data_IF_053996507368
#
_entry.id   IF_053996507368
#
_cell.length_a   1.000
_cell.length_b   1.000
_cell.length_c   1.000
_cell.angle_alpha   90.00
_cell.angle_beta   90.00
_cell.angle_gamma   90.00
#
_symmetry.space_group_name_H-M   'P 1'
#
loop_
_entity.id
_entity.type
_entity.pdbx_description
1 polymer ?
#
# COMPACT_ATOMS: atom_id res chain seq x y z
N UNK A 1 -6.29 -3.28 -28.71
CA UNK A 1 -6.56 -2.86 -27.50
C UNK A 1 -6.29 -3.93 -25.93
N UNK A 2 -5.85 -4.99 -26.76
CA UNK A 2 -4.95 -6.21 -25.79
C UNK A 2 -3.27 -5.30 -24.94
N UNK A 3 -2.97 -4.72 -25.56
CA UNK A 3 -1.55 -4.26 -25.47
C UNK A 3 -1.66 -2.75 -24.91
N UNK A 4 -2.42 -2.36 -24.66
CA UNK A 4 -2.56 -1.25 -23.35
C UNK A 4 -2.62 -1.10 -21.89
N UNK A 5 -3.36 -2.43 -21.92
CA UNK A 5 -3.60 -3.43 -20.56
C UNK A 5 -2.11 -4.00 -20.11
N UNK A 6 -1.52 -4.61 -21.28
CA UNK A 6 -0.53 -5.68 -20.47
C UNK A 6 0.75 -4.03 -20.67
N UNK A 7 1.14 -2.89 -20.95
CA UNK A 7 2.11 -1.85 -20.54
C UNK A 7 1.47 -1.54 -19.09
N UNK A 8 0.20 -0.86 -19.09
CA UNK A 8 -0.01 -0.50 -17.91
C UNK A 8 0.81 -1.16 -16.48
N UNK A 9 -0.07 -2.44 -16.34
CA UNK A 9 0.77 -3.29 -15.52
C UNK A 9 1.83 -3.52 -15.02
N UNK A 10 2.48 -3.64 -16.42
CA UNK A 10 3.55 -3.97 -16.10
C UNK A 10 4.74 -3.02 -15.44
N UNK A 11 4.24 -1.22 -16.20
CA UNK A 11 4.81 -0.06 -15.39
C UNK A 11 4.30 0.02 -14.33
N UNK A 12 3.24 -0.42 -13.84
CA UNK A 12 2.44 0.09 -12.34
C UNK A 12 3.34 -1.48 -11.29
N UNK A 13 3.30 -2.37 -11.98
CA UNK A 13 4.49 -3.67 -11.02
C UNK A 13 6.20 -2.94 -10.82
N UNK A 14 6.36 -2.60 -11.76
CA UNK A 14 8.09 -1.81 -11.83
C UNK A 14 8.01 -0.89 -10.86
N UNK A 15 6.88 0.18 -10.82
CA UNK A 15 7.26 1.22 -9.89
C UNK A 15 6.77 0.57 -8.62
N UNK A 16 6.07 0.21 -8.29
CA UNK A 16 5.47 -0.67 -6.88
C UNK A 16 6.79 -1.35 -6.43
N UNK A 17 7.11 -2.18 -7.17
CA UNK A 17 8.52 -3.35 -6.86
C UNK A 17 9.32 -2.59 -6.76
N UNK A 18 9.97 -1.08 -7.33
CA UNK A 18 10.99 -0.68 -7.58
C UNK A 18 11.28 0.11 -6.15
N UNK A 19 10.01 0.96 -5.46
CA UNK A 19 9.76 1.87 -4.65
C UNK A 19 10.05 0.64 -3.39
N UNK A 20 9.77 -0.52 -3.16
CA UNK A 20 9.34 -1.43 -1.89
C UNK A 20 10.60 -2.01 -1.85
N UNK A 21 11.77 -2.66 -3.44
CA UNK A 21 13.27 -2.99 -3.59
C UNK A 21 14.08 -2.05 -2.91
N UNK A 22 14.12 -0.58 -3.38
CA UNK A 22 15.10 0.18 -2.92
C UNK A 22 14.48 1.04 -1.50
N UNK A 23 13.65 0.64 -0.39
CA UNK A 23 13.33 0.50 0.61
C UNK A 23 13.84 -0.62 1.28
N UNK A 24 13.77 -1.69 1.18
CA UNK A 24 14.10 -2.73 1.69
C UNK A 24 16.00 -2.85 1.91
N UNK A 25 16.50 -2.80 0.28
CA UNK A 25 18.41 -2.27 0.49
C UNK A 25 18.65 -1.11 1.64
N UNK A 26 17.83 -0.24 1.36
CA UNK A 26 18.40 1.02 2.08
C UNK A 26 17.67 0.92 3.68
N UNK A 27 17.29 -0.49 4.49
CA UNK A 27 16.94 -0.31 5.31
C UNK A 27 17.92 -1.64 6.10
N UNK A 28 18.46 -2.70 5.46
CA UNK A 28 19.06 -3.93 5.43
C UNK A 28 17.95 -5.08 5.82
N UNK A 29 17.30 -4.90 5.04
CA UNK A 29 16.36 -6.39 4.72
C UNK A 29 16.83 -7.05 3.49
N UNK A 30 16.81 -8.89 3.89
CA UNK A 30 17.62 -9.66 3.29
C UNK A 30 16.84 -9.40 1.87
N UNK A 31 15.46 -8.92 1.65
CA UNK A 31 14.23 -9.67 0.90
C UNK A 31 12.94 -8.81 0.47
N UNK A 32 12.74 -8.89 -0.60
CA UNK A 32 11.28 -8.49 -0.25
C UNK A 32 10.37 -9.24 -1.50
N UNK A 33 9.05 -8.72 -1.41
CA UNK A 33 8.10 -9.23 -1.64
C UNK A 33 7.01 -8.71 -1.86
N UNK A 34 5.85 -9.15 -3.08
CA UNK A 34 4.45 -8.57 -3.16
C UNK A 34 3.08 -9.10 -2.61
N UNK A 35 1.93 -8.75 -1.91
CA UNK A 35 0.93 -9.11 -1.63
C UNK A 35 -0.04 -9.30 -3.10
N UNK A 36 0.31 -8.84 -4.15
CA UNK A 36 -0.17 -9.09 -5.54
C UNK A 36 0.02 -10.50 -5.89
N UNK A 37 0.55 -11.57 -5.25
CA UNK A 37 0.91 -12.80 -5.51
C UNK A 37 0.25 -13.54 -4.84
N UNK A 38 -0.95 -13.15 -3.98
CA UNK A 38 -2.04 -13.88 -3.89
C UNK A 38 -3.21 -13.77 -4.56
N UNK A 39 -3.20 -12.72 -5.47
CA UNK A 39 -4.40 -12.47 -6.33
C UNK A 39 -3.91 -13.63 -7.55
N UNK A 40 -5.03 -14.41 -7.90
CA UNK A 40 -5.08 -15.45 -9.34
C UNK A 40 -5.17 -14.60 -10.76
N UNK A 41 -5.76 -12.79 -10.46
CA UNK A 41 -6.04 -11.95 -10.98
C UNK A 41 -4.77 -11.23 -12.12
N UNK A 42 -3.70 -11.48 -11.13
CA UNK A 42 -2.61 -10.92 -11.49
C UNK A 42 -1.61 -11.41 -12.01
N UNK A 43 -0.95 -10.84 -13.25
CA UNK A 43 0.13 -11.62 -13.80
C UNK A 43 1.58 -11.65 -13.22
N UNK A 44 1.42 -12.89 -12.55
CA UNK A 44 2.64 -13.82 -11.92
C UNK A 44 4.09 -13.75 -12.58
N UNK A 45 3.67 -14.36 -13.78
CA UNK A 45 5.16 -14.28 -14.41
C UNK A 45 5.82 -12.59 -14.96
N UNK A 46 4.87 -11.87 -15.02
CA UNK A 46 5.37 -10.18 -15.15
C UNK A 46 6.01 -9.89 -14.04
N UNK A 47 5.34 -9.96 -12.85
CA UNK A 47 5.60 -9.88 -11.21
C UNK A 47 7.13 -10.14 -11.08
N UNK A 48 6.95 -11.68 -11.15
CA UNK A 48 8.43 -12.66 -10.99
C UNK A 48 9.75 -11.81 -11.91
N UNK A 49 9.25 -11.74 -12.91
CA UNK A 49 10.56 -11.08 -13.81
C UNK A 49 11.09 -9.92 -13.39
N UNK A 50 10.01 -8.67 -12.96
CA UNK A 50 10.31 -7.42 -12.75
C UNK A 50 11.08 -7.13 -11.48
N UNK A 51 10.24 -8.38 -10.14
CA UNK A 51 10.85 -8.63 -8.91
C UNK A 51 12.33 -8.91 -9.06
N UNK A 52 12.93 -10.23 -9.91
CA UNK A 52 14.25 -10.83 -10.50
C UNK A 52 15.43 -9.77 -10.44
N UNK A 53 14.64 -9.11 -11.75
CA UNK A 53 15.52 -7.85 -12.16
C UNK A 53 15.93 -6.71 -11.24
N UNK A 54 15.02 -6.43 -10.44
CA UNK A 54 14.95 -5.53 -9.38
C UNK A 54 15.90 -6.06 -7.95
N UNK A 55 15.71 -7.17 -7.85
CA UNK A 55 17.00 -8.16 -6.91
C UNK A 55 18.17 -8.19 -7.51
N UNK A 56 18.17 -8.29 -8.24
CA UNK A 56 19.56 -7.85 -9.00
C UNK A 56 20.16 -6.54 -8.97
N UNK A 57 19.59 -5.84 -9.12
CA UNK A 57 20.13 -4.18 -9.62
C UNK A 57 19.83 -3.64 -7.89
N UNK A 58 19.17 -3.91 -6.79
CA UNK A 58 19.53 -4.00 -5.56
C UNK A 58 20.47 -4.60 -4.71
N UNK A 59 20.80 -5.38 -5.12
CA UNK A 59 21.53 -6.80 -4.88
C UNK A 59 20.81 -7.58 -3.24
N UNK A 60 19.14 -7.60 -3.42
CA UNK A 60 18.42 -8.17 -2.07
C UNK A 60 18.18 -9.01 -2.81
N UNK A 61 17.27 -10.35 -2.19
CA UNK A 61 16.48 -11.15 -3.04
C UNK A 61 14.96 -10.72 -3.41
N UNK A 62 14.33 -11.21 -4.22
CA UNK A 62 12.97 -11.56 -3.93
C UNK A 62 12.28 -12.81 -3.95
N UNK A 63 11.57 -12.59 -3.22
CA UNK A 63 10.77 -13.60 -2.33
C UNK A 63 9.48 -13.88 -3.47
N UNK A 64 9.84 -14.32 -4.53
CA UNK A 64 8.55 -14.60 -5.19
C UNK A 64 7.88 -16.77 -4.01
N UNK A 65 6.76 -16.51 -3.94
CA UNK A 65 6.18 -17.36 -3.58
C UNK A 65 4.26 -17.10 -4.30
N UNK A 66 3.86 -18.37 -5.08
CA UNK A 66 2.90 -18.28 -5.75
C UNK A 66 1.57 -18.54 -4.23
N UNK A 67 1.42 -17.35 -4.05
CA UNK A 67 -0.08 -17.61 -2.86
C UNK A 67 -1.60 -18.09 -3.52
N UNK A 68 -1.52 -17.95 -4.71
CA UNK A 68 -3.24 -18.23 -5.07
C UNK A 68 -3.65 -19.33 -4.66
N UNK A 69 -3.17 -20.38 -3.92
CA UNK A 69 -3.70 -21.91 -3.46
C UNK A 69 -4.47 -21.45 -1.83
N UNK A 70 -4.07 -20.20 -1.67
CA UNK A 70 -4.83 -19.73 -0.42
C UNK A 70 -5.87 -18.66 -0.15
N UNK A 71 -6.15 -18.23 -1.90
CA UNK A 71 -6.81 -16.93 -2.25
C UNK A 71 -8.11 -16.92 -1.46
N UNK A 72 -9.15 -18.24 -1.81
CA UNK A 72 -10.24 -18.68 -1.29
C UNK A 72 -10.60 -18.40 0.11
N UNK A 73 -9.55 -19.24 0.93
CA UNK A 73 -9.47 -19.23 1.98
C UNK A 73 -9.63 -18.08 2.98
N UNK A 74 -8.23 -17.19 2.34
CA UNK A 74 -7.89 -16.04 2.82
C UNK A 74 -9.24 -14.78 2.97
N UNK A 75 -9.60 -14.90 1.61
CA UNK A 75 -11.13 -14.21 1.25
C UNK A 75 -12.17 -14.95 2.42
N UNK A 76 -12.76 -15.99 2.61
CA UNK A 76 -13.19 -16.32 3.56
C UNK A 76 -12.89 -15.74 5.06
N UNK A 77 -11.97 -15.63 5.78
CA UNK A 77 -11.22 -15.55 7.01
C UNK A 77 -11.68 -14.09 6.63
N UNK A 78 -11.23 -13.12 5.65
CA UNK A 78 -11.54 -11.86 5.48
C UNK A 78 -13.05 -11.46 5.75
N UNK A 79 -13.92 -12.25 5.03
CA UNK A 79 -15.76 -11.95 5.20
C UNK A 79 -16.11 -12.11 6.74
N UNK A 80 -15.19 -13.59 7.29
CA UNK A 80 -16.03 -13.65 8.90
C UNK A 80 -15.07 -12.57 9.94
N UNK A 81 -14.19 -12.43 9.40
CA UNK A 81 -13.67 -11.21 9.94
C UNK A 81 -14.03 -9.71 9.91
N UNK A 82 -15.12 -9.85 8.86
CA UNK A 82 -16.07 -8.17 8.45
C UNK A 82 -14.91 -6.77 7.57
N UNK A 83 -14.02 -7.89 7.47
CA UNK A 83 -12.77 -6.99 6.56
C UNK A 83 -13.41 -6.56 4.88
N UNK A 84 -13.03 -5.28 4.79
CA UNK A 84 -13.71 -4.61 3.89
C UNK A 84 -12.65 -5.35 2.14
N UNK A 85 -13.52 -6.15 1.64
CA UNK A 85 -13.21 -6.88 0.19
C UNK A 85 -12.80 -6.04 -0.87
N UNK A 86 -12.32 -5.90 -1.28
CA UNK A 86 -11.89 -4.79 -2.44
C UNK A 86 -11.48 -5.88 -3.77
N UNK A 87 -12.10 -5.34 -4.51
CA UNK A 87 -12.51 -6.15 -6.20
C UNK A 87 -11.69 -5.66 -6.93
N UNK A 88 -10.82 -4.95 -6.68
CA UNK A 88 -10.00 -4.65 -7.83
C UNK A 88 -8.70 -4.37 -7.27
N UNK A 89 -7.18 -4.40 -8.50
CA UNK A 89 -5.86 -4.47 -7.58
C UNK A 89 -5.47 -2.71 -6.56
N UNK A 90 -6.15 -2.13 -6.53
CA UNK A 90 -5.86 -0.64 -6.23
C UNK A 90 -5.06 0.91 -7.40
N UNK A 91 -5.19 0.20 -8.60
CA UNK A 91 -5.19 0.97 -9.97
C UNK A 91 -6.67 1.49 -10.07
N UNK A 92 -6.56 2.99 -10.25
CA UNK A 92 -7.58 3.64 -10.67
C UNK A 92 -8.46 2.83 -12.31
N UNK A 93 -7.35 2.25 -13.04
CA UNK A 93 -7.81 1.72 -14.17
C UNK A 93 -8.76 0.59 -13.52
N UNK A 94 -8.59 -0.01 -12.89
CA UNK A 94 -8.72 -1.45 -12.51
C UNK A 94 -10.24 -1.43 -11.81
N UNK A 95 -10.53 -0.21 -10.74
CA UNK A 95 -11.43 0.24 -10.72
C UNK A 95 -12.48 1.06 -11.42
N UNK A 96 -11.99 1.63 -12.45
CA UNK A 96 -13.04 1.99 -13.80
C UNK A 96 -13.59 1.04 -14.31
N UNK A 97 -12.27 0.22 -15.02
CA UNK A 97 -13.17 -1.32 -15.57
C UNK A 97 -13.86 -1.86 -14.63
N UNK A 98 -13.81 -2.27 -13.52
CA UNK A 98 -14.76 -2.88 -12.85
C UNK A 98 -16.32 -2.24 -12.09
N UNK A 99 -16.24 -0.95 -12.19
CA UNK A 99 -17.29 -0.46 -11.52
C UNK A 99 -18.15 0.63 -12.94
N UNK A 100 -17.28 0.96 -13.13
CA UNK A 100 -17.46 2.20 -14.66
C UNK A 100 -18.21 1.29 -15.81
N UNK A 101 -16.71 0.73 -16.64
CA UNK A 101 -17.36 0.27 -17.88
C UNK A 101 -18.55 -0.18 -17.99
N UNK A 102 -18.63 -1.35 -17.02
CA UNK A 102 -19.75 -2.29 -17.07
C UNK A 102 -21.46 -2.07 -16.71
N UNK A 103 -21.41 -0.58 -16.31
CA UNK A 103 -22.13 0.11 -15.89
C UNK A 103 -23.33 1.31 -17.38
N UNK A 104 -24.31 0.53 -17.13
CA UNK A 104 -24.85 1.31 -18.35
C UNK A 104 -25.08 2.46 -17.75
N UNK A 105 -24.61 4.25 -17.99
CA UNK A 105 -24.31 5.26 -17.75
C UNK A 105 -25.74 6.13 -17.60
N UNK A 106 -26.65 5.59 -15.96
CA UNK A 106 -28.08 5.82 -15.71
C UNK A 106 -27.98 6.82 -14.82
N UNK A 107 -26.60 7.45 -14.34
CA UNK A 107 -27.11 8.83 -13.64
C UNK A 107 -25.91 9.65 -13.89
N UNK A 108 -25.52 10.98 -14.00
CA UNK A 108 -24.56 11.65 -14.13
C UNK A 108 -23.49 11.63 -12.76
N UNK A 109 -22.54 12.06 -12.78
CA UNK A 109 -21.65 11.68 -11.56
C UNK A 109 -22.20 12.51 -10.56
N UNK A 110 -22.31 11.94 -9.42
CA UNK A 110 -22.76 12.14 -7.81
C UNK A 110 -21.80 13.11 -7.68
N UNK A 111 -22.06 14.46 -7.47
CA UNK A 111 -21.16 15.37 -7.10
C UNK A 111 -20.90 14.78 -5.80
N UNK A 112 -19.65 14.41 -5.12
CA UNK A 112 -19.35 14.20 -4.10
C UNK A 112 -19.01 15.44 -3.14
N UNK A 113 -20.31 16.18 -2.58
CA UNK A 113 -19.88 16.70 -1.67
C UNK A 113 -19.34 16.19 -0.77
N UNK A 114 -18.12 16.46 0.14
CA UNK A 114 -17.26 15.63 1.39
C UNK A 114 -18.43 15.95 2.26
N UNK A 115 -18.98 14.89 2.94
CA UNK A 115 -19.88 15.06 3.62
C UNK A 115 -18.73 16.04 5.42
N UNK A 116 -19.47 16.70 5.88
CA UNK A 116 -19.22 17.67 6.64
C UNK A 116 -18.41 16.33 7.51
N UNK A 117 -16.90 16.73 7.92
CA UNK A 117 -16.62 16.07 9.15
C UNK A 117 -17.15 16.21 10.36
N UNK A 118 -17.30 14.89 11.03
CA UNK A 118 -17.94 15.30 12.08
C UNK A 118 -17.56 15.81 13.49
N UNK A 119 -17.68 16.61 14.08
CA UNK A 119 -17.20 18.11 14.87
C UNK A 119 -16.80 17.58 15.65
N UNK A 120 -16.96 15.92 16.52
CA UNK A 120 -16.52 15.25 17.25
C UNK A 120 -15.27 14.68 16.86
N UNK A 121 -15.32 13.88 15.75
CA UNK A 121 -14.38 13.50 15.13
C UNK A 121 -13.39 14.47 15.09
N UNK A 122 -13.41 15.58 14.16
CA UNK A 122 -12.31 16.59 14.13
C UNK A 122 -11.73 16.84 15.43
N UNK A 123 -12.46 17.55 16.88
CA UNK A 123 -11.77 17.73 18.09
C UNK A 123 -11.32 16.71 18.84
N UNK A 124 -11.78 15.28 18.33
CA UNK A 124 -10.82 14.39 18.66
C UNK A 124 -9.33 14.28 18.35
N UNK A 125 -9.64 14.65 16.67
CA UNK A 125 -8.10 14.17 16.01
C UNK A 125 -7.17 15.57 16.35
N UNK A 126 -7.82 16.85 16.50
CA UNK A 126 -7.03 17.74 17.35
C UNK A 126 -6.24 17.41 18.34
N UNK A 127 -7.04 17.07 19.23
CA UNK A 127 -6.87 16.58 20.81
C UNK A 127 -5.61 15.48 20.49
N UNK A 128 -5.94 14.76 19.59
CA UNK A 128 -4.45 13.50 19.34
C UNK A 128 -3.81 14.25 18.79
N UNK A 129 -3.07 15.17 18.27
CA UNK A 129 -2.62 15.92 17.44
C UNK A 129 -1.63 16.78 18.48
N UNK A 130 -2.79 17.59 19.21
CA UNK A 130 -1.46 18.42 20.30
C UNK A 130 -0.92 17.09 21.19
N UNK A 131 -1.83 16.65 21.53
CA UNK A 131 -0.93 15.83 22.83
C UNK A 131 0.21 14.82 22.22
N UNK A 132 0.29 14.58 20.38
CA UNK A 132 1.41 14.04 20.32
C UNK A 132 2.57 15.09 19.93
N UNK A 133 2.49 16.59 20.08
CA UNK A 133 3.07 17.79 19.87
C UNK A 133 4.06 17.59 21.13
N UNK A 134 2.84 17.39 22.14
CA UNK A 134 3.88 17.48 23.45
C UNK A 134 4.43 16.81 24.01
N UNK A 135 4.18 15.32 23.63
CA UNK A 135 4.88 14.09 24.05
C UNK A 135 6.19 14.24 22.82
N UNK A 136 6.29 14.82 21.72
CA UNK A 136 7.38 15.08 21.23
C UNK A 136 7.94 16.22 21.33
N UNK A 137 7.68 17.04 22.12
CA UNK A 137 8.44 18.39 22.78
C UNK A 137 9.11 17.77 24.25
N UNK A 138 8.30 16.99 24.82
CA UNK A 138 9.02 16.77 26.33
C UNK A 138 10.04 15.66 26.25
N UNK A 139 9.81 14.75 25.50
CA UNK A 139 11.36 13.70 24.42
C UNK A 139 12.03 15.12 24.22
N UNK A 140 11.74 15.83 23.64
CA UNK A 140 13.15 16.76 23.61
C UNK A 140 14.03 17.60 24.21
N UNK A 141 12.94 18.18 24.72
CA UNK A 141 13.16 18.73 26.25
C UNK A 141 14.27 17.61 27.06
N UNK A 142 13.89 15.97 27.22
CA UNK A 142 14.76 15.09 28.03
C UNK A 142 15.74 14.80 27.63
N UNK A 143 15.96 15.02 26.46
CA UNK A 143 17.34 14.32 25.71
C UNK A 143 18.17 15.57 25.51
N UNK A 144 18.06 16.77 25.56
CA UNK A 144 18.49 17.97 25.68
C UNK A 144 19.17 18.03 27.07
N UNK A 145 18.08 17.94 28.08
CA UNK A 145 18.98 17.82 29.38
C UNK A 145 19.89 16.60 29.94
N UNK A 146 19.52 15.33 29.24
CA UNK A 146 20.49 13.80 29.39
C UNK A 146 22.12 14.38 28.74
N UNK A 147 21.88 15.66 27.68
CA UNK A 147 23.17 15.61 27.01
C UNK A 147 24.07 16.73 27.67
N UNK A 148 24.11 17.07 28.83
CA UNK A 148 24.90 18.41 29.26
C UNK A 148 25.55 16.97 30.76
N UNK A 149 26.16 16.59 30.85
CA UNK A 149 27.56 15.87 31.42
C UNK A 149 28.34 17.31 31.46
N UNK A 150 28.63 17.56 32.75
CA UNK A 150 29.77 18.48 33.24
C UNK A 150 31.08 17.68 32.84
N UNK A 151 32.10 18.09 31.86
CA UNK A 151 33.13 17.52 32.04
C UNK A 151 34.32 17.97 33.07
N UNK A 152 34.92 16.99 33.71
CA UNK A 152 35.94 17.30 34.70
C UNK A 152 37.20 17.09 33.54
#
# INVERSE_FOLDING_TARGET
MADHIEGRCADCYAIRLEQTAAYAAAHGYDSFTTTLLVSPYQKHELIRQIGERLAEQYGIQFLYRDFRVGFREGQEKAREAGLYMQKYCGCIFSEEDRYIRNRPLKKPPVQINPKPVNPKKLARMEKAAANAAARAEHERLAAAAAGEEPGK
#
